data_IF_151501205820
#
_entry.id   IF_151501205820
#
_cell.length_a   1.000
_cell.length_b   1.000
_cell.length_c   1.000
_cell.angle_alpha   90.00
_cell.angle_beta   90.00
_cell.angle_gamma   90.00
#
_symmetry.space_group_name_H-M   'P 1'
#
loop_
_entity.id
_entity.type
_entity.pdbx_description
1 polymer ?
#
# COMPACT_ATOMS: atom_id res chain seq x y z
N UNK A 1 4.93 -15.54 -22.61
CA UNK A 1 5.12 -14.23 -22.87
C UNK A 1 5.50 -13.40 -22.02
N UNK A 2 7.18 -13.23 -21.62
CA UNK A 2 7.58 -12.66 -20.85
C UNK A 2 6.80 -11.04 -20.76
N UNK A 3 6.19 -11.17 -19.19
CA UNK A 3 5.98 -9.35 -18.63
C UNK A 3 7.23 -8.37 -19.15
N UNK A 4 8.42 -9.04 -19.36
CA UNK A 4 9.79 -8.13 -19.26
C UNK A 4 9.81 -7.37 -20.96
N UNK A 5 8.81 -7.97 -21.67
CA UNK A 5 8.89 -7.48 -22.97
C UNK A 5 7.94 -6.50 -23.18
N UNK A 6 6.92 -6.27 -22.56
CA UNK A 6 6.17 -4.77 -22.44
C UNK A 6 6.62 -3.57 -22.49
N UNK A 7 6.19 -2.58 -22.97
CA UNK A 7 6.50 -1.42 -22.87
C UNK A 7 6.17 -0.67 -21.55
N UNK A 8 7.18 0.06 -21.05
CA UNK A 8 7.01 0.42 -19.94
C UNK A 8 5.51 1.42 -19.19
N UNK A 9 4.82 2.17 -20.59
CA UNK A 9 3.51 2.58 -20.25
C UNK A 9 2.00 1.44 -19.99
N UNK A 10 2.51 0.42 -20.60
CA UNK A 10 1.96 -0.84 -20.33
C UNK A 10 1.94 -1.20 -19.47
N UNK A 11 3.11 -1.49 -18.63
CA UNK A 11 3.55 -2.15 -17.32
C UNK A 11 2.63 -0.69 -16.06
N UNK A 12 2.85 0.20 -16.63
CA UNK A 12 2.43 1.42 -15.41
C UNK A 12 0.68 1.39 -15.47
N UNK A 13 0.20 1.06 -16.75
CA UNK A 13 -0.95 1.16 -16.64
C UNK A 13 -1.94 0.05 -16.24
N UNK A 14 -1.24 -1.28 -15.79
CA UNK A 14 -1.25 -1.89 -15.28
C UNK A 14 -1.35 -2.37 -13.54
N UNK A 15 -0.24 -1.78 -13.07
CA UNK A 15 -0.37 -1.40 -12.10
C UNK A 15 -0.83 -0.35 -11.97
N UNK A 16 -1.63 0.89 -12.19
CA UNK A 16 -2.46 1.68 -11.56
C UNK A 16 -3.83 0.77 -11.81
N UNK A 17 -4.51 0.02 -12.72
CA UNK A 17 -5.13 -0.60 -12.53
C UNK A 17 -5.05 -2.28 -11.05
N UNK A 18 -4.01 -2.35 -11.27
CA UNK A 18 -4.17 -2.62 -9.62
C UNK A 18 -4.05 -2.22 -8.40
N UNK A 19 -3.67 -0.91 -8.34
CA UNK A 19 -3.83 0.26 -7.69
C UNK A 19 -5.45 0.17 -6.96
N UNK A 20 -6.36 0.38 -7.89
CA UNK A 20 -7.45 0.19 -7.72
C UNK A 20 -8.54 -0.90 -7.45
N UNK A 21 -8.33 -2.06 -7.50
CA UNK A 21 -8.98 -3.22 -7.66
C UNK A 21 -8.37 -4.06 -6.55
N UNK A 22 -7.35 -4.58 -5.86
CA UNK A 22 -6.77 -5.58 -4.65
C UNK A 22 -6.22 -4.58 -4.15
N UNK A 23 -6.04 -5.10 -2.76
CA UNK A 23 -5.10 -4.74 -1.75
C UNK A 23 -3.43 -5.08 -2.24
N UNK A 24 -2.67 -3.52 -1.36
CA UNK A 24 -1.02 -3.53 -1.77
C UNK A 24 -0.18 -4.30 -1.70
N UNK A 25 -0.70 -5.95 -1.40
CA UNK A 25 0.16 -6.96 -1.88
C UNK A 25 0.47 -7.35 -2.85
N UNK A 26 -0.48 -7.29 -3.67
CA UNK A 26 -0.49 -7.17 -4.89
C UNK A 26 0.72 -6.44 -5.88
N UNK A 27 0.89 -4.91 -5.47
CA UNK A 27 1.54 -3.97 -6.29
C UNK A 27 3.04 -4.51 -5.27
N UNK A 28 2.79 -5.15 -4.09
CA UNK A 28 4.31 -5.64 -3.43
C UNK A 28 4.64 -6.68 -3.90
N UNK A 29 3.90 -7.60 -4.35
CA UNK A 29 4.24 -8.87 -5.11
C UNK A 29 4.87 -8.84 -6.61
N UNK A 30 4.16 -7.93 -7.49
CA UNK A 30 5.18 -7.00 -8.50
C UNK A 30 6.16 -6.28 -8.72
N UNK A 31 6.54 -5.87 -7.60
CA UNK A 31 7.54 -5.49 -7.24
C UNK A 31 8.84 -6.36 -6.92
N UNK A 32 8.55 -7.48 -6.63
CA UNK A 32 9.31 -8.90 -6.46
C UNK A 32 9.43 -9.42 -7.64
N UNK A 33 8.41 -9.75 -8.85
CA UNK A 33 8.45 -10.16 -9.80
C UNK A 33 9.69 -9.82 -10.80
N UNK A 34 9.85 -9.06 -11.03
CA UNK A 34 10.66 -8.44 -11.92
C UNK A 34 11.95 -7.12 -11.64
N UNK A 35 13.03 -6.80 -12.01
CA UNK A 35 13.94 -5.54 -11.66
C UNK A 35 13.34 -4.03 -12.54
N UNK A 36 12.48 -4.36 -13.70
CA UNK A 36 11.93 -3.47 -14.23
C UNK A 36 10.52 -2.59 -14.06
N UNK A 37 9.30 -4.28 -13.32
CA UNK A 37 8.63 -3.65 -12.34
C UNK A 37 8.54 -3.23 -11.37
N UNK A 38 9.68 -3.07 -10.47
CA UNK A 38 10.34 -3.06 -9.06
C UNK A 38 9.95 -1.06 -8.90
N UNK A 39 10.84 -0.16 -10.05
CA UNK A 39 10.40 1.21 -10.23
C UNK A 39 9.02 1.12 -10.03
N UNK A 40 8.05 0.82 -10.94
CA UNK A 40 6.78 0.72 -11.61
C UNK A 40 6.00 1.13 -10.08
N UNK A 41 6.28 -0.39 -9.37
CA UNK A 41 5.45 -0.61 -8.38
C UNK A 41 6.02 -0.21 -7.29
N UNK A 42 6.92 0.62 -6.92
CA UNK A 42 7.14 1.35 -5.96
C UNK A 42 6.40 2.50 -6.29
N UNK A 43 6.75 3.50 -7.25
CA UNK A 43 6.14 4.71 -7.66
C UNK A 43 4.40 4.85 -7.88
N UNK A 44 3.90 3.59 -8.03
CA UNK A 44 2.25 3.45 -7.85
C UNK A 44 2.37 3.19 -5.82
N UNK A 45 3.03 2.40 -5.06
CA UNK A 45 2.44 2.64 -4.02
C UNK A 45 2.61 3.57 -3.28
N UNK A 46 3.82 4.43 -3.89
CA UNK A 46 4.15 6.04 -3.52
C UNK A 46 3.05 7.13 -3.25
N UNK A 47 2.24 6.78 -4.65
CA UNK A 47 1.24 7.36 -5.07
C UNK A 47 -0.20 6.95 -4.32
N UNK A 48 -0.65 5.98 -3.62
CA UNK A 48 -1.59 5.46 -2.60
C UNK A 48 -1.30 4.92 -1.95
N UNK A 49 -0.50 5.27 -0.90
CA UNK A 49 -0.14 4.54 0.30
C UNK A 49 -1.80 3.81 1.12
N UNK A 50 -1.54 2.95 1.50
CA UNK A 50 -2.16 2.04 2.31
C UNK A 50 -2.15 1.93 3.68
N UNK A 51 -2.50 1.95 4.91
CA UNK A 51 -2.18 1.43 6.39
C UNK A 51 -3.69 0.44 6.61
N UNK A 52 -3.02 -0.95 6.82
CA UNK A 52 -4.03 -2.16 7.33
C UNK A 52 -4.01 -1.64 9.11
N UNK A 53 -5.17 -1.94 9.47
CA UNK A 53 -4.92 -1.85 10.87
C UNK A 53 -5.21 -3.50 11.30
N UNK A 54 -4.23 -3.53 12.39
CA UNK A 54 -4.54 -4.28 13.46
C UNK A 54 -4.41 -4.48 14.57
N UNK A 55 -3.67 -2.94 15.14
CA UNK A 55 -3.33 -2.61 16.59
C UNK A 55 -3.64 -1.14 16.46
N UNK A 56 -4.45 -0.26 17.55
CA UNK A 56 -3.77 0.58 17.45
C UNK A 56 -3.01 1.35 17.52
N UNK A 57 -1.94 1.44 18.28
CA UNK A 57 -0.88 2.09 18.36
C UNK A 57 0.19 2.25 17.61
N UNK A 58 0.26 1.20 16.65
CA UNK A 58 1.45 1.00 15.67
C UNK A 58 1.13 2.12 14.46
N UNK A 59 -0.08 1.83 14.68
CA UNK A 59 -0.92 2.64 13.09
C UNK A 59 -0.62 3.96 13.31
N UNK A 60 -0.83 4.80 14.51
CA UNK A 60 -0.62 5.79 15.17
C UNK A 60 0.70 6.31 14.72
N UNK A 61 1.92 5.38 15.50
CA UNK A 61 3.42 5.43 14.90
C UNK A 61 3.32 5.89 13.82
N UNK A 62 2.81 4.85 12.51
CA UNK A 62 3.06 4.43 11.26
C UNK A 62 2.77 5.79 10.38
N UNK A 63 1.19 6.63 10.81
CA UNK A 63 1.25 7.41 9.88
C UNK A 63 2.00 8.57 10.54
N UNK A 64 2.04 9.12 11.71
CA UNK A 64 3.01 9.74 12.44
C UNK A 64 4.59 9.79 11.45
N UNK A 65 5.35 8.58 11.67
CA UNK A 65 6.42 8.73 11.10
C UNK A 65 6.15 8.60 9.33
N UNK A 66 4.90 8.75 8.67
CA UNK A 66 4.78 8.72 7.30
C UNK A 66 4.23 10.45 7.11
N UNK A 67 3.70 11.18 7.85
CA UNK A 67 3.45 12.41 7.71
C UNK A 67 4.84 13.36 8.03
N UNK A 68 6.02 12.88 9.05
CA UNK A 68 7.04 13.01 9.29
C UNK A 68 7.77 13.09 8.03
N UNK A 69 7.90 11.49 7.34
CA UNK A 69 8.93 11.42 5.92
C UNK A 69 8.48 12.48 4.82
N UNK A 70 6.52 12.45 5.27
CA UNK A 70 6.41 13.66 3.62
C UNK A 70 6.48 15.27 3.89
N UNK A 71 6.82 15.53 5.62
CA UNK A 71 7.68 17.19 5.23
C UNK A 71 8.95 16.47 5.48
N UNK A 72 9.74 16.11 5.67
CA UNK A 72 11.32 16.04 5.52
C UNK A 72 11.52 15.91 3.79
N UNK A 73 10.57 15.33 2.87
CA UNK A 73 10.74 15.05 1.73
C UNK A 73 9.54 15.73 0.57
N UNK A 74 9.92 17.00 0.40
CA UNK A 74 8.94 17.75 -0.40
C UNK A 74 8.61 16.57 -1.87
N UNK A 75 9.17 16.15 -2.40
CA UNK A 75 9.70 15.14 -3.58
C UNK A 75 8.77 13.87 -3.67
N UNK A 76 8.72 13.23 -2.34
CA UNK A 76 7.93 12.38 -1.72
C UNK A 76 6.34 12.73 -1.75
N UNK A 77 6.35 13.88 -1.14
CA UNK A 77 4.86 14.41 -0.78
C UNK A 77 4.20 14.97 -1.59
N UNK A 78 5.05 15.54 -3.04
CA UNK A 78 3.97 15.85 -4.43
C UNK A 78 3.28 14.30 -4.86
N UNK A 79 4.03 13.38 -4.83
CA UNK A 79 3.81 11.98 -5.51
C UNK A 79 2.73 11.55 -5.27
N UNK A 80 2.32 11.52 -3.43
CA UNK A 80 1.24 11.18 -2.73
C UNK A 80 0.03 11.88 -3.31
N UNK A 81 -0.97 10.95 -4.00
CA UNK A 81 -2.21 11.75 -4.38
C UNK A 81 -3.21 11.45 -3.31
N UNK A 82 -3.02 10.05 -2.25
CA UNK A 82 -4.01 9.80 -1.79
C UNK A 82 -3.72 8.94 -1.00
N UNK A 83 -4.20 9.29 0.55
CA UNK A 83 -3.99 8.10 1.68
C UNK A 83 -5.21 7.59 2.12
N UNK A 84 -4.57 6.07 2.50
CA UNK A 84 -6.20 5.40 2.71
C UNK A 84 -5.82 4.48 4.22
N UNK A 85 -6.72 4.41 4.61
CA UNK A 85 -6.53 4.21 6.31
C UNK A 85 -7.66 2.83 6.24
N UNK A 86 -7.17 1.96 6.54
CA UNK A 86 -8.23 0.54 6.56
C UNK A 86 -7.98 0.28 8.16
N UNK A 87 -9.42 0.65 8.67
CA UNK A 87 -9.60 -0.04 10.16
C UNK A 87 -10.38 -1.41 10.13
N UNK A 88 -9.82 -2.10 10.40
CA UNK A 88 -10.42 -3.55 10.73
C UNK A 88 -10.89 -3.82 11.95
N UNK A 89 -12.04 -3.61 12.47
CA UNK A 89 -12.51 -3.92 13.71
C UNK A 89 -12.46 -5.44 13.56
N UNK A 90 -11.73 -5.87 14.53
CA UNK A 90 -11.36 -7.15 15.01
C UNK A 90 -12.86 -7.10 16.31
N UNK A 91 -13.82 -7.38 16.02
CA UNK A 91 -14.81 -7.82 17.16
C UNK A 91 -14.67 -8.80 18.03
N UNK A 92 -13.85 -8.29 19.12
CA UNK A 92 -13.66 -9.50 20.48
C UNK A 92 -14.73 -9.54 20.96
N UNK A 93 -15.92 -10.65 20.35
CA UNK A 93 -17.01 -11.24 20.70
C UNK A 93 -16.68 -12.73 20.55
N UNK A 94 -15.80 -13.33 21.66
CA UNK A 94 -15.69 -14.72 21.90
C UNK A 94 -15.28 -14.78 23.27
N UNK A 95 -14.95 -13.60 24.13
CA UNK A 95 -14.97 -13.96 25.72
C UNK A 95 -15.75 -14.14 26.74
N UNK A 96 -16.97 -13.49 26.26
CA UNK A 96 -18.25 -13.70 27.04
C UNK A 96 -19.26 -14.55 27.43
N UNK A 97 -19.15 -15.67 26.03
CA UNK A 97 -19.79 -16.75 25.54
C UNK A 97 -19.53 -18.42 26.37
N UNK A 98 -18.59 -18.45 27.02
CA UNK A 98 -18.01 -19.77 27.84
C UNK A 98 -17.99 -19.73 29.01
N UNK A 99 -18.61 -18.51 29.74
CA UNK A 99 -18.62 -18.36 30.80
C UNK A 99 -20.09 -17.78 31.66
N UNK A 100 -21.26 -18.61 31.13
CA UNK A 100 -22.56 -19.05 31.99
C UNK A 100 -22.92 -20.37 32.30
#
# INVERSE_FOLDING_TARGET
MLLTNLPNELLSNIALQLDGLTEQLDLRQLALVCRALRPIAQEALLRSPAFRYQYDDIIRSRIILFARTLAKRPDIAQKVKQLTIRLTLIQTCKDWLLGS
#
